data_IF_496485149570
#
_entry.id   IF_496485149570
#
_cell.length_a   1.000
_cell.length_b   1.000
_cell.length_c   1.000
_cell.angle_alpha   90.00
_cell.angle_beta   90.00
_cell.angle_gamma   90.00
#
_symmetry.space_group_name_H-M   'P 1'
#
loop_
_entity.id
_entity.type
_entity.pdbx_description
1 polymer ?
#
# COMPACT_ATOMS: atom_id res chain seq x y z
N UNK A 1 -22.78 19.59 11.09
CA UNK A 1 -24.88 19.48 11.44
C UNK A 1 -24.98 18.86 9.88
N UNK A 2 -26.10 18.99 9.33
CA UNK A 2 -26.15 18.35 8.56
C UNK A 2 -26.26 19.39 6.91
N UNK A 3 -26.34 20.53 7.36
CA UNK A 3 -26.62 21.89 6.87
C UNK A 3 -24.81 22.05 6.50
N UNK A 4 -23.67 21.51 7.48
CA UNK A 4 -22.42 21.49 7.31
C UNK A 4 -21.94 20.62 5.80
N UNK A 5 -22.35 19.71 6.22
CA UNK A 5 -22.46 18.30 4.81
C UNK A 5 -22.98 18.84 3.66
N UNK A 6 -23.90 19.00 3.57
CA UNK A 6 -24.58 19.62 2.56
C UNK A 6 -23.68 20.66 1.69
N UNK A 7 -23.71 22.22 2.06
CA UNK A 7 -22.95 23.13 1.95
C UNK A 7 -21.10 22.35 1.71
N UNK A 8 -20.33 21.39 2.31
CA UNK A 8 -19.26 21.07 2.09
C UNK A 8 -19.49 20.74 1.00
N UNK A 9 -20.49 19.17 0.73
CA UNK A 9 -20.37 18.95 -0.46
C UNK A 9 -20.75 19.45 -2.10
N UNK A 10 -21.92 20.49 -1.84
CA UNK A 10 -21.79 21.25 -3.08
C UNK A 10 -20.67 22.41 -3.24
N UNK A 11 -19.83 22.97 -2.21
CA UNK A 11 -18.21 23.71 -2.60
C UNK A 11 -17.42 22.58 -3.30
N UNK A 12 -17.34 21.15 -2.75
CA UNK A 12 -16.20 20.06 -3.65
C UNK A 12 -16.88 20.03 -4.98
N UNK A 13 -18.63 20.12 -5.60
CA UNK A 13 -18.76 19.35 -6.59
C UNK A 13 -18.79 21.11 -7.96
N UNK A 14 -18.72 22.35 -7.11
CA UNK A 14 -18.33 23.09 -7.67
C UNK A 14 -17.15 23.41 -7.90
N UNK A 15 -16.36 22.46 -7.46
CA UNK A 15 -14.63 22.65 -7.66
C UNK A 15 -14.55 21.44 -8.49
N UNK A 16 -15.24 20.75 -8.99
CA UNK A 16 -15.53 19.64 -10.07
C UNK A 16 -14.45 18.32 -9.40
N UNK A 17 -15.11 18.22 -8.02
CA UNK A 17 -14.61 16.89 -7.30
C UNK A 17 -16.06 16.14 -7.09
N UNK A 18 -15.58 14.55 -7.06
CA UNK A 18 -16.63 13.67 -6.71
C UNK A 18 -16.57 13.43 -4.61
N UNK A 19 -17.89 14.32 -4.84
CA UNK A 19 -17.72 14.12 -2.69
C UNK A 19 -18.35 12.72 -2.51
N UNK A 20 -18.08 12.38 -1.78
CA UNK A 20 -19.11 11.14 -0.82
C UNK A 20 -18.96 10.93 0.70
N UNK A 21 -19.87 10.44 0.99
CA UNK A 21 -19.92 10.79 2.87
C UNK A 21 -19.31 9.60 2.77
N UNK A 22 -18.35 9.31 3.93
CA UNK A 22 -17.67 8.40 4.92
C UNK A 22 -18.26 8.15 6.53
N UNK A 23 -18.40 7.32 6.47
CA UNK A 23 -18.19 7.14 7.98
C UNK A 23 -17.40 7.86 9.37
N UNK A 24 -17.78 7.77 10.60
CA UNK A 24 -16.30 8.30 11.33
C UNK A 24 -16.09 7.00 12.14
N UNK A 25 -15.48 6.01 11.20
CA UNK A 25 -14.87 5.10 12.00
C UNK A 25 -12.95 4.99 11.31
N UNK A 26 -12.35 4.08 11.95
CA UNK A 26 -10.72 4.40 12.24
C UNK A 26 -10.55 3.91 10.42
N UNK A 27 -9.81 4.78 9.83
CA UNK A 27 -9.40 4.38 8.48
C UNK A 27 -10.64 4.99 7.23
N UNK A 28 -11.73 5.32 7.98
CA UNK A 28 -12.80 5.24 7.11
C UNK A 28 -13.28 3.96 6.08
N UNK A 29 -13.96 3.97 5.53
CA UNK A 29 -14.25 3.12 4.39
C UNK A 29 -13.32 2.62 3.61
N UNK A 30 -12.97 3.56 2.80
CA UNK A 30 -11.66 3.46 1.86
C UNK A 30 -10.49 2.99 2.15
N UNK A 31 -9.71 3.04 3.52
CA UNK A 31 -8.38 2.90 3.98
C UNK A 31 -8.59 1.17 4.59
N UNK A 32 -9.98 1.14 5.05
CA UNK A 32 -10.26 -0.44 5.44
C UNK A 32 -10.42 -1.33 4.33
N UNK A 33 -10.52 -1.11 3.31
CA UNK A 33 -10.18 -1.34 2.05
C UNK A 33 -8.81 -1.99 1.57
N UNK A 34 -8.26 -0.78 1.68
CA UNK A 34 -7.02 -0.48 1.05
C UNK A 34 -5.79 -1.00 1.29
N UNK A 35 -6.18 -0.56 2.81
CA UNK A 35 -4.90 -1.23 3.94
C UNK A 35 -4.81 -2.36 4.05
N UNK A 36 -6.10 -3.03 4.31
CA UNK A 36 -5.47 -4.88 4.28
C UNK A 36 -4.40 -5.48 3.06
N UNK A 37 -5.65 -5.00 1.64
CA UNK A 37 -4.95 -5.32 0.31
C UNK A 37 -3.93 -5.06 -0.16
N UNK A 38 -3.12 -3.98 0.63
CA UNK A 38 -1.92 -3.28 0.42
C UNK A 38 -0.68 -4.17 1.30
N UNK A 39 -1.49 -4.61 2.32
CA UNK A 39 -0.52 -5.50 3.54
C UNK A 39 -0.77 -6.69 3.12
N UNK A 40 -1.65 -7.48 2.13
CA UNK A 40 -1.77 -8.87 1.66
C UNK A 40 -0.38 -9.09 0.33
N UNK A 41 -0.52 -7.82 -0.24
CA UNK A 41 0.45 -7.29 -1.60
C UNK A 41 1.70 -7.66 -0.90
N UNK A 42 2.37 -6.93 0.59
CA UNK A 42 3.65 -7.11 0.98
C UNK A 42 4.12 -8.19 1.64
N UNK A 43 2.90 -8.99 2.43
CA UNK A 43 2.66 -10.37 2.73
C UNK A 43 3.47 -11.35 1.67
N UNK A 44 2.40 -11.36 0.41
CA UNK A 44 2.86 -12.13 -0.73
C UNK A 44 4.37 -12.02 -1.00
N UNK A 45 5.06 -11.06 -1.06
CA UNK A 45 6.70 -10.49 -1.25
C UNK A 45 7.12 -11.06 -0.19
N UNK A 46 6.87 -10.91 1.28
CA UNK A 46 7.76 -11.28 2.42
C UNK A 46 7.58 -12.64 2.27
N UNK A 47 6.81 -13.37 2.09
CA UNK A 47 6.64 -15.19 1.53
C UNK A 47 7.57 -15.56 0.64
N UNK A 48 7.95 -14.78 -0.20
CA UNK A 48 8.16 -15.01 -1.83
C UNK A 48 7.33 -15.62 -2.83
N UNK A 49 6.27 -15.54 -2.90
CA UNK A 49 5.30 -15.52 -3.66
C UNK A 49 5.17 -14.72 -4.86
N UNK A 50 5.61 -13.87 -4.83
CA UNK A 50 5.68 -12.66 -5.55
C UNK A 50 6.76 -11.81 -5.62
N UNK A 51 7.31 -11.29 -6.84
CA UNK A 51 8.29 -10.13 -6.95
C UNK A 51 7.29 -8.73 -6.91
N UNK A 52 8.27 -7.28 -6.76
CA UNK A 52 7.52 -5.95 -6.63
C UNK A 52 7.16 -6.05 -7.92
N UNK A 53 7.27 -6.26 -8.99
CA UNK A 53 7.02 -5.89 -10.57
C UNK A 53 5.73 -6.41 -10.77
N UNK A 54 5.63 -8.14 -10.82
CA UNK A 54 4.75 -8.12 -11.20
C UNK A 54 3.43 -8.37 -10.02
N UNK A 55 4.02 -8.05 -8.62
CA UNK A 55 2.33 -7.64 -7.61
C UNK A 55 1.89 -6.70 -8.49
N UNK A 56 2.83 -5.43 -8.92
CA UNK A 56 1.99 -4.23 -9.67
C UNK A 56 1.51 -4.75 -10.92
N UNK A 57 1.91 -5.11 -11.76
CA UNK A 57 1.71 -5.45 -12.92
C UNK A 57 0.42 -6.35 -12.98
N UNK A 58 0.54 -7.49 -11.99
CA UNK A 58 -0.99 -7.96 -11.75
C UNK A 58 -2.15 -7.09 -11.85
N UNK A 59 -1.88 -6.09 -10.63
CA UNK A 59 -3.29 -5.39 -10.11
C UNK A 59 -3.72 -4.33 -11.33
N UNK A 60 -2.46 -3.55 -11.95
CA UNK A 60 -2.80 -2.88 -13.03
C UNK A 60 -3.94 -4.19 -14.40
N UNK A 61 -3.85 -5.15 -14.63
CA UNK A 61 -3.44 -5.49 -15.46
C UNK A 61 -4.97 -6.44 -15.60
N UNK A 62 -5.17 -6.95 -14.20
CA UNK A 62 -6.15 -7.74 -14.13
C UNK A 62 -7.69 -7.16 -13.31
N UNK A 63 -6.93 -5.83 -12.16
CA UNK A 63 -8.25 -5.47 -11.82
C UNK A 63 -8.39 -3.70 -11.99
N UNK A 64 -7.21 -3.76 -13.05
CA UNK A 64 -7.70 -2.38 -13.44
C UNK A 64 -7.19 -1.00 -12.38
N UNK A 65 -6.70 -1.58 -11.43
CA UNK A 65 -5.99 -0.52 -10.91
C UNK A 65 -5.37 0.57 -11.33
N UNK A 66 -5.38 1.76 -10.96
CA UNK A 66 -4.80 3.13 -11.64
C UNK A 66 -3.35 2.81 -11.50
N UNK A 67 -3.02 2.31 -10.73
CA UNK A 67 -1.26 2.32 -9.90
C UNK A 67 -0.95 0.93 -8.96
N UNK A 68 -0.26 0.35 -9.29
CA UNK A 68 0.09 -0.73 -8.23
C UNK A 68 0.68 -1.09 -7.21
N UNK A 69 0.40 -1.45 -6.10
CA UNK A 69 -0.07 -1.76 -4.60
C UNK A 69 1.73 -1.13 -4.34
N UNK A 70 2.40 -1.31 -5.22
CA UNK A 70 4.29 -1.07 -4.27
C UNK A 70 4.39 -0.04 -5.07
N UNK A 71 4.45 0.58 -6.00
CA UNK A 71 4.28 2.17 -6.43
C UNK A 71 3.57 2.98 -5.18
N UNK A 72 2.22 2.71 -4.97
CA UNK A 72 1.52 3.55 -4.35
C UNK A 72 1.83 3.13 -2.86
N UNK A 73 2.46 2.49 -2.20
CA UNK A 73 3.49 2.34 -0.83
C UNK A 73 4.36 3.28 -1.18
N UNK A 74 5.13 2.97 -1.80
CA UNK A 74 5.97 3.85 -1.83
C UNK A 74 5.94 5.53 -1.58
N UNK A 75 4.58 6.25 -2.54
CA UNK A 75 4.10 7.23 -2.33
C UNK A 75 3.33 7.63 -0.94
N UNK A 76 3.09 6.87 -0.44
CA UNK A 76 2.55 7.08 0.79
C UNK A 76 3.54 6.86 1.45
N UNK A 77 4.94 6.35 1.54
CA UNK A 77 5.55 5.94 2.24
C UNK A 77 5.97 5.02 3.60
N UNK A 78 6.60 3.97 3.40
CA UNK A 78 6.52 2.71 4.79
C UNK A 78 6.38 3.08 5.94
N UNK A 79 6.96 4.44 6.47
CA UNK A 79 7.09 5.04 7.83
C UNK A 79 4.95 4.98 8.23
N UNK A 80 4.75 5.97 7.46
CA UNK A 80 3.00 6.36 6.94
C UNK A 80 2.56 4.63 7.30
N UNK A 81 2.15 3.97 6.25
CA UNK A 81 1.87 2.79 6.08
C UNK A 81 1.85 1.55 7.48
N UNK A 82 3.02 1.72 8.07
CA UNK A 82 3.76 1.06 9.14
C UNK A 82 2.62 1.92 10.77
N UNK A 83 2.76 3.27 10.33
CA UNK A 83 1.90 4.19 11.86
C UNK A 83 0.34 3.54 11.29
N UNK A 84 0.03 3.55 10.22
CA UNK A 84 -1.53 3.96 10.08
C UNK A 84 -1.73 2.06 9.98
N UNK A 85 -1.24 1.47 9.34
CA UNK A 85 -1.78 -0.47 9.78
C UNK A 85 -1.60 -0.67 11.08
N UNK A 86 -1.21 -0.18 12.36
CA UNK A 86 -1.10 -0.44 13.84
C UNK A 86 -1.92 0.22 14.68
N UNK A 87 -2.28 1.76 14.07
CA UNK A 87 -3.22 2.53 14.37
C UNK A 87 -4.57 1.64 14.37
N UNK A 88 -5.04 1.27 13.14
CA UNK A 88 -6.40 0.38 12.52
C UNK A 88 -5.86 -0.94 13.58
N UNK A 89 -5.35 -1.79 13.74
CA UNK A 89 -4.92 -2.97 14.52
C UNK A 89 -5.74 -2.94 15.72
N UNK A 90 -4.79 -1.55 16.13
CA UNK A 90 -5.59 -1.52 17.81
C UNK A 90 -6.69 -0.81 17.51
N UNK A 91 -6.97 -0.25 17.06
CA UNK A 91 -8.67 0.32 17.15
C UNK A 91 -9.65 -0.71 16.41
N UNK A 92 -9.11 -1.99 15.71
CA UNK A 92 -10.33 -3.05 15.37
C UNK A 92 -9.88 -4.32 15.45
N UNK A 93 -8.94 -4.59 15.99
CA UNK A 93 -8.52 -6.29 16.53
C UNK A 93 -8.32 -7.12 15.48
N UNK A 94 -8.58 -6.07 14.13
CA UNK A 94 -8.39 -6.55 12.98
C UNK A 94 -7.28 -7.69 12.53
N UNK A 95 -6.74 -8.87 12.39
CA UNK A 95 -4.84 -9.53 12.51
C UNK A 95 -4.67 -8.58 10.84
N UNK A 96 -5.33 -8.74 9.92
CA UNK A 96 -5.46 -8.11 8.74
C UNK A 96 -4.20 -6.63 8.61
N UNK A 97 -4.74 -6.31 9.53
CA UNK A 97 -3.80 -4.60 9.63
C UNK A 97 -2.47 -4.52 10.60
N UNK A 98 -2.11 -5.76 10.86
CA UNK A 98 -0.90 -6.09 11.57
C UNK A 98 0.04 -6.29 10.97
N UNK A 99 0.94 -5.08 10.58
CA UNK A 99 1.92 -4.73 9.58
C UNK A 99 3.07 -6.06 9.54
N UNK A 100 3.08 -6.45 8.39
CA UNK A 100 4.30 -7.60 7.91
C UNK A 100 5.72 -7.04 8.62
N UNK A 101 6.75 -7.80 8.53
CA UNK A 101 7.99 -7.77 9.24
C UNK A 101 8.81 -6.76 8.77
N UNK A 102 9.00 -6.84 6.87
CA UNK A 102 9.42 -6.48 6.08
C UNK A 102 8.84 -4.96 5.90
N UNK A 103 8.44 -4.36 6.11
CA UNK A 103 7.41 -2.71 6.75
C UNK A 103 8.60 -2.59 7.89
N UNK A 104 9.10 -2.81 8.73
CA UNK A 104 9.59 -3.04 10.49
C UNK A 104 10.99 -3.11 9.60
N UNK A 105 11.46 -4.26 8.82
CA UNK A 105 12.73 -3.77 8.50
C UNK A 105 13.26 -1.92 7.66
N UNK A 106 12.10 -2.14 6.82
CA UNK A 106 12.54 -1.32 5.88
C UNK A 106 12.50 0.21 6.55
N UNK A 107 11.54 0.53 7.73
CA UNK A 107 11.72 1.36 8.17
C UNK A 107 13.06 1.81 9.03
N UNK A 108 13.52 0.62 9.47
CA UNK A 108 14.85 0.58 10.39
C UNK A 108 16.23 1.29 9.27
N UNK A 109 16.00 0.29 8.20
CA UNK A 109 16.89 0.91 7.40
C UNK A 109 17.01 1.70 6.29
N UNK A 110 15.84 3.21 6.61
CA UNK A 110 15.62 4.29 6.18
C UNK A 110 15.55 3.95 4.49
N UNK A 111 14.09 2.97 4.09
CA UNK A 111 14.17 2.72 3.06
C UNK A 111 12.41 3.28 3.13
N UNK A 112 12.21 4.40 3.17
CA UNK A 112 11.13 5.04 3.22
C UNK A 112 10.04 5.43 1.92
N UNK A 113 10.53 4.78 0.81
CA UNK A 113 9.67 4.84 -0.55
C UNK A 113 10.45 5.94 -1.09
N UNK A 114 9.04 6.82 -2.20
CA UNK A 114 9.95 7.70 -3.47
C UNK A 114 10.71 8.88 -3.03
N UNK A 115 9.81 9.25 -1.53
CA UNK A 115 10.86 10.91 -1.01
C UNK A 115 12.65 10.32 -0.77
N UNK A 116 12.97 9.20 -0.50
CA UNK A 116 14.07 9.00 0.30
C UNK A 116 14.88 8.40 -0.64
N UNK A 117 14.11 8.18 -2.21
CA UNK A 117 14.63 7.39 -2.74
C UNK A 117 14.84 5.76 -3.16
N UNK A 118 14.35 5.55 -2.26
CA UNK A 118 14.83 4.07 -1.92
C UNK A 118 13.15 3.37 -1.11
N UNK A 119 12.48 2.37 -1.67
CA UNK A 119 11.64 1.68 -0.78
C UNK A 119 11.45 0.54 -1.93
N UNK A 120 10.44 -0.02 -2.31
CA UNK A 120 9.78 -0.96 -2.94
C UNK A 120 10.33 -0.91 -4.15
N UNK A 121 10.80 0.00 -4.50
CA UNK A 121 11.45 0.43 -6.16
C UNK A 121 12.61 1.45 -5.75
N UNK A 122 13.62 1.71 -6.42
CA UNK A 122 15.04 2.76 -6.37
C UNK A 122 14.53 3.62 -7.24
N UNK A 123 14.21 4.96 -6.27
CA UNK A 123 14.02 6.00 -6.80
C UNK A 123 14.85 7.03 -7.41
N UNK A 124 16.26 6.61 -7.69
CA UNK A 124 17.13 7.47 -8.19
C UNK A 124 16.73 7.83 -9.05
N UNK A 125 16.20 7.41 -10.24
CA UNK A 125 15.25 8.82 -10.97
C UNK A 125 13.91 8.45 -11.13
N UNK A 126 13.34 9.42 -10.58
CA UNK A 126 11.87 9.34 -10.75
C UNK A 126 10.73 9.12 -11.51
N UNK A 127 11.51 9.62 -12.87
CA UNK A 127 10.70 8.97 -13.78
C UNK A 127 10.89 7.70 -14.01
N UNK A 128 11.95 7.07 -13.97
CA UNK A 128 12.05 5.33 -14.26
C UNK A 128 12.08 5.23 -13.05
N UNK A 129 11.44 4.65 -11.87
CA UNK A 129 12.01 3.71 -10.96
C UNK A 129 11.96 2.06 -11.15
N UNK A 130 13.36 1.66 -10.92
CA UNK A 130 13.12 0.42 -10.45
C UNK A 130 12.48 -0.63 -9.75
N UNK A 131 11.96 -1.88 -10.00
CA UNK A 131 11.57 -2.81 -9.26
C UNK A 131 12.70 -2.86 -8.22
N UNK A 132 12.79 -2.88 -6.72
CA UNK A 132 13.91 -3.70 -6.15
C UNK A 132 14.41 -5.43 -6.25
N UNK A 133 14.84 -6.13 -6.39
CA UNK A 133 15.66 -7.31 -5.31
C UNK A 133 14.76 -7.22 -3.90
N UNK A 134 13.99 -7.56 -3.18
CA UNK A 134 13.76 -7.66 -1.77
C UNK A 134 14.09 -8.82 -1.02
N UNK A 135 14.96 -10.08 -1.59
CA UNK A 135 15.12 -11.38 -1.27
C UNK A 135 15.49 -11.49 -0.02
N UNK A 136 16.66 -10.66 0.44
CA UNK A 136 17.20 -10.42 1.90
C UNK A 136 16.02 -10.25 2.96
N UNK A 137 14.45 -10.22 2.51
CA UNK A 137 13.32 -10.00 3.08
C UNK A 137 12.62 -10.92 3.34
N UNK A 138 12.56 -12.21 2.56
CA UNK A 138 11.54 -12.95 2.74
C UNK A 138 12.09 -13.87 3.84
N UNK A 139 11.13 -14.87 4.18
CA UNK A 139 10.58 -14.96 5.05
C UNK A 139 9.95 -16.72 4.53
N UNK A 140 11.08 -17.20 3.93
CA UNK A 140 10.54 -18.29 3.08
C UNK A 140 11.67 -19.09 2.06
N UNK A 141 11.41 -20.66 1.84
CA UNK A 141 12.81 -21.18 0.62
C UNK A 141 12.29 -21.03 -0.66
N UNK A 142 13.27 -20.23 -0.83
CA UNK A 142 12.93 -19.66 -2.78
C UNK A 142 12.72 -20.97 -3.59
N UNK A 143 12.50 -21.64 -3.07
CA UNK A 143 12.19 -23.38 -3.70
C UNK A 143 10.84 -23.26 -4.05
N UNK A 144 9.94 -22.69 -3.90
CA UNK A 144 8.20 -22.50 -4.10
C UNK A 144 7.59 -21.57 -5.22
N UNK A 145 8.66 -20.58 -6.23
CA UNK A 145 8.17 -19.95 -7.31
C UNK A 145 8.20 -21.15 -8.22
N UNK A 146 7.05 -21.93 -8.67
CA UNK A 146 7.02 -22.59 -9.43
C UNK A 146 6.01 -21.86 -10.49
N UNK A 147 6.56 -20.84 -11.52
CA UNK A 147 6.38 -20.00 -12.50
C UNK A 147 4.83 -20.24 -13.32
N UNK A 148 3.73 -20.14 -12.48
CA UNK A 148 2.66 -20.37 -13.76
C UNK A 148 2.06 -19.14 -13.95
N UNK A 149 2.45 -18.90 -15.70
CA UNK A 149 2.26 -17.54 -16.45
C UNK A 149 0.03 -17.66 -16.70
N UNK A 150 0.07 -16.60 -15.67
CA UNK A 150 -1.66 -16.50 -16.21
C UNK A 150 -2.26 -15.43 -16.94
#
# INVERSE_FOLDING_TARGET
SAETVEFTRQTLLDMKKAPFLAPNIPGFWVNRLLIPQMLDAVRLLEQGKIRVEDGDIGLLTSLGHPQGTFKLHDFVTTPTMLRVSLEMYYATDDPRMYPPLILIRMVKNGEFGAGSGKGFYDWCDPHKPKARNLSRYVIGSAEDMTDHVI
#
